data_IF_572599567263
#
_entry.id   IF_572599567263
#
_cell.length_a   1.000
_cell.length_b   1.000
_cell.length_c   1.000
_cell.angle_alpha   90.00
_cell.angle_beta   90.00
_cell.angle_gamma   90.00
#
_symmetry.space_group_name_H-M   'P 1'
#
loop_
_entity.id
_entity.type
_entity.pdbx_description
1 polymer ?
#
# COMPACT_ATOMS: atom_id res chain seq x y z
N UNK A 1 -35.36 -56.34 4.95
CA UNK A 1 -35.01 -54.64 5.60
C UNK A 1 -33.86 -54.10 4.92
N UNK A 2 -34.70 -53.56 4.03
CA UNK A 2 -33.72 -52.50 2.87
C UNK A 2 -33.35 -50.98 3.63
N UNK A 3 -32.34 -50.82 3.96
CA UNK A 3 -32.04 -49.63 4.73
C UNK A 3 -31.85 -49.02 3.61
N UNK A 4 -32.97 -47.87 2.98
CA UNK A 4 -32.92 -46.66 2.09
C UNK A 4 -31.75 -45.73 2.30
N UNK A 5 -30.86 -45.91 1.40
CA UNK A 5 -29.88 -44.46 1.33
C UNK A 5 -30.52 -43.29 1.16
N UNK A 6 -30.21 -42.45 1.40
CA UNK A 6 -30.69 -41.04 1.60
C UNK A 6 -29.69 -40.38 0.62
N UNK A 7 -30.07 -40.08 -0.56
CA UNK A 7 -28.79 -38.87 -2.20
C UNK A 7 -29.46 -38.11 -0.60
N UNK A 8 -28.35 -37.08 -0.60
CA UNK A 8 -27.39 -36.10 -0.26
C UNK A 8 -28.53 -35.27 -1.02
N UNK A 9 -29.12 -34.09 -0.62
CA UNK A 9 -29.63 -32.78 -1.13
C UNK A 9 -28.79 -32.31 -1.93
N UNK A 10 -29.15 -31.65 -3.20
CA UNK A 10 -28.96 -30.33 -4.35
C UNK A 10 -28.10 -29.29 -3.64
N UNK A 11 -28.58 -28.52 -2.40
CA UNK A 11 -28.11 -27.91 -1.51
C UNK A 11 -26.75 -28.23 -0.91
N UNK A 12 -26.63 -29.11 -0.26
CA UNK A 12 -25.14 -30.14 -0.18
C UNK A 12 -24.55 -30.52 -0.47
N UNK A 13 -24.34 -30.70 -1.89
CA UNK A 13 -23.82 -30.90 -3.19
C UNK A 13 -22.93 -29.47 -3.43
N UNK A 14 -23.88 -28.96 -3.52
CA UNK A 14 -23.59 -27.09 -3.83
C UNK A 14 -22.27 -26.85 -2.47
N UNK A 15 -23.14 -27.17 -1.57
CA UNK A 15 -21.57 -26.12 -0.63
C UNK A 15 -20.61 -26.90 -0.58
N UNK A 16 -20.59 -28.30 -0.91
CA UNK A 16 -19.17 -28.84 -0.85
C UNK A 16 -18.31 -28.60 -2.39
N UNK A 17 -18.80 -28.63 -3.27
CA UNK A 17 -18.33 -27.48 -4.32
C UNK A 17 -17.67 -26.35 -4.31
N UNK A 18 -18.05 -25.43 -3.24
CA UNK A 18 -17.64 -24.04 -3.21
C UNK A 18 -16.32 -23.89 -2.39
N UNK A 19 -15.85 -24.88 -1.86
CA UNK A 19 -14.47 -24.97 -1.34
C UNK A 19 -13.96 -25.47 -2.42
N UNK A 20 -13.20 -24.87 -3.15
CA UNK A 20 -12.32 -25.07 -4.36
C UNK A 20 -11.48 -24.09 -3.18
N UNK A 21 -10.86 -24.90 -2.22
CA UNK A 21 -9.79 -24.22 -1.35
C UNK A 21 -8.57 -23.80 -2.05
N UNK A 22 -7.63 -22.60 -1.96
CA UNK A 22 -6.16 -22.23 -2.09
C UNK A 22 -5.59 -23.41 -2.84
N UNK A 23 -4.65 -23.61 -3.71
CA UNK A 23 -4.16 -24.63 -3.72
C UNK A 23 -2.56 -24.45 -3.10
N UNK A 24 -2.51 -23.06 -1.87
CA UNK A 24 -1.32 -23.33 -0.92
C UNK A 24 -2.67 -22.82 0.10
N UNK A 25 -2.13 -23.77 0.92
CA UNK A 25 -2.45 -23.43 2.61
C UNK A 25 -1.30 -21.87 3.02
N UNK A 26 -2.01 -21.14 3.86
CA UNK A 26 -1.15 -20.19 4.50
C UNK A 26 -0.03 -20.90 5.47
N UNK A 27 0.11 -22.00 5.71
CA UNK A 27 1.55 -22.77 6.21
C UNK A 27 2.03 -22.75 4.86
N UNK A 28 1.98 -23.24 4.06
CA UNK A 28 2.47 -23.21 2.66
C UNK A 28 3.39 -21.85 2.62
N UNK A 29 2.47 -20.73 2.22
CA UNK A 29 2.70 -19.50 1.76
C UNK A 29 3.89 -18.75 2.97
N UNK A 30 2.99 -19.39 4.40
CA UNK A 30 4.40 -18.71 5.08
C UNK A 30 5.91 -19.40 5.21
N UNK A 31 5.84 -20.68 4.97
CA UNK A 31 7.22 -20.99 4.72
C UNK A 31 7.73 -20.95 3.73
N UNK A 32 6.94 -20.56 2.57
CA UNK A 32 7.72 -19.82 1.53
C UNK A 32 8.28 -18.78 1.47
N UNK A 33 7.72 -18.00 2.59
CA UNK A 33 8.17 -16.56 2.71
C UNK A 33 9.41 -16.65 4.22
N UNK A 34 9.62 -17.55 4.56
CA UNK A 34 10.67 -18.00 5.45
C UNK A 34 11.68 -18.02 4.12
N UNK A 35 11.91 -19.28 3.26
CA UNK A 35 12.63 -19.76 2.45
C UNK A 35 13.47 -18.64 1.54
N UNK A 36 12.73 -17.58 1.25
CA UNK A 36 12.58 -16.42 0.55
C UNK A 36 13.56 -15.55 1.53
N UNK A 37 13.08 -14.96 2.38
CA UNK A 37 14.05 -14.46 3.85
C UNK A 37 15.34 -15.04 4.09
N UNK A 38 15.57 -16.21 4.08
CA UNK A 38 16.89 -16.54 4.68
C UNK A 38 17.54 -18.22 3.69
N UNK A 39 17.45 -17.53 2.31
CA UNK A 39 18.25 -18.66 1.10
C UNK A 39 18.68 -19.66 1.52
N UNK A 40 20.10 -19.19 2.09
CA UNK A 40 20.88 -20.03 3.17
C UNK A 40 20.99 -20.53 3.38
N UNK A 41 19.41 -20.66 4.10
CA UNK A 41 19.28 -22.29 5.22
C UNK A 41 18.60 -23.36 4.30
N UNK A 42 18.57 -23.54 3.13
CA UNK A 42 17.89 -23.57 2.55
C UNK A 42 17.95 -24.44 1.11
N UNK A 43 16.85 -25.71 0.21
CA UNK A 43 17.89 -26.41 -0.75
C UNK A 43 17.54 -25.50 -1.60
N UNK A 44 17.90 -25.72 -3.26
CA UNK A 44 17.91 -24.92 -4.15
C UNK A 44 16.52 -25.55 -4.91
N UNK A 45 15.76 -26.53 -4.50
CA UNK A 45 14.40 -27.35 -4.28
C UNK A 45 13.54 -26.44 -3.59
N UNK A 46 13.83 -26.26 -2.38
CA UNK A 46 12.96 -25.37 -1.40
C UNK A 46 12.88 -23.81 -2.67
N UNK A 47 13.72 -23.49 -2.78
CA UNK A 47 13.83 -22.06 -3.07
C UNK A 47 13.07 -22.06 -4.53
N UNK A 48 13.09 -22.77 -5.25
CA UNK A 48 11.90 -23.17 -6.32
C UNK A 48 10.84 -22.82 -6.17
N UNK A 49 10.10 -24.10 -5.04
CA UNK A 49 9.41 -24.56 -4.55
C UNK A 49 8.48 -23.10 -4.00
N UNK A 50 9.47 -22.04 -3.31
CA UNK A 50 9.04 -21.13 -2.41
C UNK A 50 8.80 -19.80 -3.74
N UNK A 51 9.42 -20.18 -4.53
CA UNK A 51 9.33 -18.82 -5.72
C UNK A 51 8.29 -19.00 -6.55
N UNK A 52 7.41 -20.17 -7.10
CA UNK A 52 6.24 -20.63 -7.67
C UNK A 52 5.24 -20.18 -6.52
N UNK A 53 5.05 -20.64 -5.09
CA UNK A 53 3.54 -19.87 -4.12
C UNK A 53 4.11 -18.87 -4.40
N UNK A 54 5.12 -17.43 -4.13
CA UNK A 54 5.08 -16.39 -4.19
C UNK A 54 4.59 -15.82 -5.44
N UNK A 55 4.78 -16.59 -6.42
CA UNK A 55 3.83 -16.05 -7.62
C UNK A 55 2.70 -16.35 -7.97
N UNK A 56 2.47 -17.93 -7.48
CA UNK A 56 0.64 -17.92 -7.20
C UNK A 56 0.32 -16.73 -6.45
N UNK A 57 0.77 -16.37 -4.96
CA UNK A 57 0.51 -16.06 -3.93
C UNK A 57 0.12 -14.56 -4.38
N UNK A 58 0.76 -13.80 -5.34
CA UNK A 58 0.87 -12.31 -6.12
C UNK A 58 -0.12 -12.38 -7.24
N UNK A 59 -0.64 -13.68 -7.78
CA UNK A 59 -1.49 -14.15 -9.08
C UNK A 59 -2.89 -14.08 -8.53
N UNK A 60 -3.33 -14.86 -7.49
CA UNK A 60 -4.70 -15.01 -6.85
C UNK A 60 -4.99 -13.16 -6.39
N UNK A 61 -3.86 -12.11 -6.32
CA UNK A 61 -4.19 -10.71 -5.84
C UNK A 61 -5.13 -10.27 -7.02
N UNK A 62 -4.82 -10.45 -7.94
CA UNK A 62 -5.34 -10.31 -9.39
C UNK A 62 -6.59 -9.38 -9.52
N UNK A 63 -7.54 -10.40 -9.45
CA UNK A 63 -8.57 -10.39 -8.93
C UNK A 63 -9.26 -9.46 -8.26
N UNK A 64 -9.16 -9.42 -6.88
CA UNK A 64 -9.61 -8.70 -5.75
C UNK A 64 -9.26 -6.92 -6.32
N UNK A 65 -7.93 -6.73 -7.13
CA UNK A 65 -7.56 -5.75 -7.05
C UNK A 65 -8.07 -5.16 -8.68
N UNK A 66 -8.39 -5.70 -9.45
CA UNK A 66 -9.28 -5.04 -10.24
C UNK A 66 -10.21 -4.99 -9.95
N UNK A 67 -11.42 -5.73 -9.56
CA UNK A 67 -12.42 -5.16 -8.41
C UNK A 67 -12.78 -4.17 -7.68
N UNK A 68 -11.56 -3.92 -6.78
CA UNK A 68 -11.43 -3.03 -6.05
C UNK A 68 -11.22 -1.82 -6.97
N UNK A 69 -10.46 -1.85 -7.85
CA UNK A 69 -10.06 -0.59 -8.72
C UNK A 69 -11.35 0.12 -9.05
N UNK A 70 -12.41 -1.16 -10.15
CA UNK A 70 -13.48 -0.55 -10.54
C UNK A 70 -14.22 0.37 -9.66
N UNK A 71 -14.16 -0.27 -8.61
CA UNK A 71 -15.44 -0.17 -7.80
C UNK A 71 -14.89 1.57 -7.09
N UNK A 72 -13.75 1.67 -7.30
CA UNK A 72 -13.15 3.01 -6.86
C UNK A 72 -13.24 4.08 -7.91
N UNK A 73 -13.54 3.65 -8.61
CA UNK A 73 -13.43 4.65 -10.09
C UNK A 73 -15.04 4.77 -10.20
N UNK A 74 -16.07 4.02 -9.57
CA UNK A 74 -17.52 4.03 -9.64
C UNK A 74 -17.58 5.27 -8.68
N UNK A 75 -17.11 5.14 -7.26
CA UNK A 75 -17.25 5.66 -6.14
C UNK A 75 -16.35 7.03 -6.51
N UNK A 76 -15.61 7.39 -7.24
CA UNK A 76 -14.96 8.82 -7.51
C UNK A 76 -16.16 9.34 -8.41
N UNK A 77 -16.66 9.14 -9.67
CA UNK A 77 -17.42 9.22 -10.54
C UNK A 77 -18.83 9.62 -9.84
N UNK A 78 -19.52 9.13 -8.72
CA UNK A 78 -20.59 9.34 -8.36
C UNK A 78 -20.76 10.66 -7.23
N UNK A 79 -19.18 11.07 -6.54
CA UNK A 79 -18.92 11.38 -5.71
C UNK A 79 -18.50 12.97 -6.65
N UNK A 80 -18.53 13.24 -7.80
CA UNK A 80 -18.46 13.97 -8.24
C UNK A 80 -16.76 14.81 -8.09
N UNK A 81 -16.03 13.87 -7.73
CA UNK A 81 -14.41 14.24 -7.93
C UNK A 81 -13.86 14.49 -9.19
N UNK A 82 -13.24 15.44 -9.39
CA UNK A 82 -12.66 16.10 -10.40
C UNK A 82 -11.28 15.97 -10.95
N UNK A 83 -10.81 15.26 -12.18
CA UNK A 83 -8.99 15.20 -12.09
C UNK A 83 -8.64 13.85 -11.35
N UNK A 84 -9.50 13.02 -10.75
CA UNK A 84 -8.64 11.65 -10.41
C UNK A 84 -7.44 10.86 -10.99
N UNK A 85 -6.34 10.77 -10.50
CA UNK A 85 -5.63 9.75 -10.56
C UNK A 85 -5.92 8.33 -10.12
N UNK A 86 -6.16 7.49 -10.58
CA UNK A 86 -6.17 5.91 -10.05
C UNK A 86 -5.11 4.75 -10.64
N UNK A 87 -4.68 4.08 -9.66
CA UNK A 87 -3.43 3.65 -10.04
C UNK A 87 -3.64 2.60 -9.50
N UNK A 88 -3.03 0.88 -9.83
CA UNK A 88 -3.29 -0.28 -8.90
C UNK A 88 -1.71 -0.77 -9.44
N UNK A 89 -1.29 -1.60 -8.24
CA UNK A 89 -0.21 -2.57 -7.96
C UNK A 89 0.15 -4.28 -7.59
N UNK A 90 0.46 -4.95 -7.71
CA UNK A 90 0.86 -5.82 -7.21
C UNK A 90 1.99 -5.44 -6.73
N UNK A 91 2.39 -5.83 -5.40
CA UNK A 91 3.79 -5.44 -4.98
C UNK A 91 4.75 -6.37 -5.86
N UNK A 92 5.83 -5.70 -5.78
CA UNK A 92 7.62 -6.79 -6.69
C UNK A 92 7.89 -7.82 -5.30
N UNK A 93 7.85 -8.62 -6.15
CA UNK A 93 8.56 -10.60 -5.57
C UNK A 93 10.07 -9.64 -4.60
N UNK A 94 11.06 -8.89 -4.94
CA UNK A 94 11.93 -8.34 -4.17
C UNK A 94 11.37 -7.30 -3.63
N UNK A 95 10.51 -6.82 -3.56
CA UNK A 95 10.08 -5.82 -2.37
C UNK A 95 8.75 -6.60 -1.62
N UNK A 96 8.72 -7.64 -1.50
CA UNK A 96 8.23 -8.42 -0.56
C UNK A 96 9.18 -9.08 0.18
N UNK A 97 10.06 -9.58 -0.31
CA UNK A 97 11.13 -10.26 0.27
C UNK A 97 12.24 -8.58 1.43
N UNK A 98 12.43 -8.06 0.57
CA UNK A 98 12.72 -7.04 1.69
C UNK A 98 12.13 -6.30 3.16
N UNK A 99 10.61 -6.32 2.33
CA UNK A 99 9.67 -6.00 3.31
C UNK A 99 9.70 -7.00 4.88
N UNK A 100 9.97 -8.70 4.09
CA UNK A 100 10.20 -9.72 5.18
C UNK A 100 11.49 -10.32 6.15
N UNK A 101 12.03 -9.45 5.68
CA UNK A 101 13.32 -8.85 6.13
C UNK A 101 13.21 -8.14 7.08
N UNK A 102 13.09 -7.28 6.67
CA UNK A 102 12.73 -5.26 7.87
C UNK A 102 12.17 -6.16 9.03
N UNK A 103 10.91 -6.67 8.86
CA UNK A 103 10.19 -7.01 9.85
C UNK A 103 10.28 -8.37 10.46
N UNK A 104 10.81 -9.50 11.07
CA UNK A 104 11.10 -10.16 11.81
C UNK A 104 10.03 -11.54 12.11
N UNK A 105 8.75 -10.41 12.35
CA UNK A 105 7.64 -11.00 12.97
C UNK A 105 6.46 -11.26 11.68
N UNK A 106 6.87 -10.54 10.39
CA UNK A 106 5.74 -10.64 9.33
C UNK A 106 5.76 -11.94 9.07
N UNK A 107 4.35 -12.35 8.55
CA UNK A 107 4.33 -13.66 7.65
C UNK A 107 3.55 -13.09 6.13
N UNK A 108 4.20 -13.89 5.33
CA UNK A 108 3.83 -13.70 3.62
C UNK A 108 1.83 -13.77 3.56
N UNK A 109 1.27 -14.27 4.19
CA UNK A 109 0.13 -14.97 4.10
C UNK A 109 -1.04 -13.66 5.08
N UNK A 110 0.15 -12.53 5.80
CA UNK A 110 -0.91 -11.59 6.34
C UNK A 110 -0.28 -10.18 6.24
N UNK A 111 0.68 -9.96 4.80
CA UNK A 111 1.34 -8.98 4.29
C UNK A 111 -0.44 -7.85 3.64
N UNK A 112 -0.10 -6.66 3.67
CA UNK A 112 -1.60 -6.36 3.74
C UNK A 112 -1.32 -5.44 2.60
N UNK A 113 -0.21 -5.53 1.35
CA UNK A 113 -0.29 -4.65 0.74
C UNK A 113 0.46 -5.25 -0.70
N UNK A 114 0.16 -6.67 -0.82
CA UNK A 114 0.54 -7.29 -1.69
C UNK A 114 -0.18 -6.83 -3.28
N UNK A 115 -1.56 -6.43 -2.89
CA UNK A 115 -2.30 -5.94 -3.67
C UNK A 115 -2.21 -4.42 -2.72
N UNK A 116 -2.57 -3.56 -3.62
CA UNK A 116 -2.20 -2.01 -3.24
C UNK A 116 -2.95 -1.18 -4.81
N UNK A 117 -4.25 -0.56 -4.35
CA UNK A 117 -4.66 0.72 -4.76
C UNK A 117 -4.42 2.25 -4.36
N UNK A 118 -4.63 3.48 -5.40
CA UNK A 118 -4.27 4.53 -4.88
C UNK A 118 -4.88 5.32 -5.98
N UNK A 119 -5.82 5.85 -5.04
CA UNK A 119 -6.24 7.33 -5.24
C UNK A 119 -5.20 8.70 -5.17
N UNK A 120 -5.43 9.30 -6.32
CA UNK A 120 -4.32 10.47 -6.12
C UNK A 120 -5.93 11.74 -6.51
N UNK A 121 -6.17 13.27 -5.64
CA UNK A 121 -7.32 13.65 -5.67
C UNK A 121 -6.95 14.75 -5.65
N UNK A 122 -8.12 16.01 -6.05
CA UNK A 122 -7.12 17.05 -5.93
C UNK A 122 -7.02 18.03 -4.25
N UNK A 123 -7.80 17.32 -3.26
CA UNK A 123 -7.58 18.25 -1.91
C UNK A 123 -7.90 17.36 -1.14
N UNK A 124 -7.62 17.58 -0.01
CA UNK A 124 -8.17 17.12 1.44
C UNK A 124 -9.36 17.15 1.41
N UNK A 125 -10.55 17.85 1.03
CA UNK A 125 -11.56 17.78 1.23
C UNK A 125 -11.92 16.72 0.04
N UNK A 126 -11.63 16.47 -1.52
CA UNK A 126 -11.69 14.97 -1.59
C UNK A 126 -11.45 13.72 -1.24
N UNK A 127 -10.42 14.48 -0.58
CA UNK A 127 -9.48 12.61 0.42
C UNK A 127 -10.78 12.39 1.15
N UNK A 128 -11.15 13.38 2.21
CA UNK A 128 -12.23 13.06 3.56
C UNK A 128 -13.29 12.73 2.52
N UNK A 129 -13.77 12.92 1.51
CA UNK A 129 -15.38 12.76 1.16
C UNK A 129 -14.73 11.19 0.39
N UNK A 130 -14.29 10.67 -0.15
CA UNK A 130 -14.13 9.36 -0.80
C UNK A 130 -13.62 8.75 0.84
N UNK A 131 -13.04 9.06 1.33
CA UNK A 131 -12.97 8.62 2.81
C UNK A 131 -14.11 8.01 3.72
N UNK A 132 -15.10 9.17 3.73
CA UNK A 132 -16.32 9.16 4.21
C UNK A 132 -16.92 7.97 3.67
N UNK A 133 -16.86 8.27 2.09
CA UNK A 133 -17.83 6.77 1.51
C UNK A 133 -17.49 5.86 1.61
N UNK A 134 -15.99 5.55 1.63
CA UNK A 134 -15.57 3.86 1.99
C UNK A 134 -16.16 3.49 3.53
N UNK A 135 -16.00 4.82 4.12
CA UNK A 135 -16.27 4.38 5.63
C UNK A 135 -18.06 3.47 5.77
N UNK A 136 -18.78 4.63 5.38
CA UNK A 136 -20.21 4.89 5.72
C UNK A 136 -21.15 4.22 4.59
N UNK A 137 -20.35 3.52 3.37
CA UNK A 137 -21.06 2.54 1.99
C UNK A 137 -20.93 1.58 2.78
N UNK A 138 -22.40 0.72 2.40
CA UNK A 138 -22.67 -0.65 2.36
C UNK A 138 -21.62 -1.22 1.20
N UNK A 139 -20.54 -1.71 1.63
CA UNK A 139 -19.06 -1.94 1.29
C UNK A 139 -19.24 -3.57 1.45
N UNK A 140 -19.26 -4.47 0.77
CA UNK A 140 -19.55 -5.45 1.16
C UNK A 140 -18.04 -6.89 1.80
N UNK A 141 -16.69 -6.03 1.43
CA UNK A 141 -15.89 -6.17 1.47
C UNK A 141 -15.56 -5.69 3.49
N UNK A 142 -14.59 -6.58 4.22
CA UNK A 142 -14.59 -6.30 5.67
C UNK A 142 -13.07 -5.38 5.90
N UNK A 143 -13.28 -4.25 6.59
CA UNK A 143 -12.30 -3.23 6.72
C UNK A 143 -11.38 -4.06 8.18
N UNK A 144 -10.01 -4.27 7.68
CA UNK A 144 -9.49 -4.62 8.63
C UNK A 144 -8.96 -4.02 9.77
N UNK A 145 -8.39 -2.87 8.58
CA UNK A 145 -7.43 -2.05 9.14
C UNK A 145 -7.78 -0.51 8.53
N UNK A 146 -7.34 0.71 9.55
CA UNK A 146 -7.31 1.98 8.84
C UNK A 146 -6.60 2.88 9.42
N UNK A 147 -5.75 3.53 8.91
CA UNK A 147 -4.58 4.79 9.09
C UNK A 147 -4.92 6.18 8.47
N UNK A 148 -5.00 7.28 9.66
CA UNK A 148 -5.37 8.45 9.21
C UNK A 148 -4.18 9.28 9.67
N UNK A 149 -2.92 8.88 8.26
CA UNK A 149 -2.42 10.33 8.41
C UNK A 149 -2.23 11.64 8.02
N UNK A 150 -3.40 12.17 7.81
CA UNK A 150 -3.37 13.05 6.93
C UNK A 150 -4.34 13.77 8.65
N UNK A 151 -4.38 13.46 9.81
CA UNK A 151 -4.70 13.70 11.26
C UNK A 151 -4.04 13.92 11.76
N UNK A 152 -3.05 12.61 11.81
CA UNK A 152 -1.85 12.42 12.12
C UNK A 152 -0.69 11.87 11.92
N UNK A 153 0.25 12.99 11.22
CA UNK A 153 0.66 12.48 10.12
C UNK A 153 2.31 11.58 10.94
N UNK A 154 2.70 10.71 9.70
CA UNK A 154 3.79 9.84 10.39
C UNK A 154 5.25 10.80 10.78
N UNK A 155 5.73 10.21 11.15
CA UNK A 155 7.75 10.90 12.17
C UNK A 155 7.65 11.02 10.58
N UNK A 156 7.56 10.20 10.00
CA UNK A 156 8.45 10.55 8.19
C UNK A 156 7.99 12.03 7.65
N UNK A 157 7.00 12.41 7.81
CA UNK A 157 6.29 13.64 7.43
C UNK A 157 5.56 12.79 6.29
N UNK A 158 4.90 11.78 5.94
CA UNK A 158 4.58 11.11 5.37
C UNK A 158 2.96 11.19 5.52
N UNK A 159 1.87 11.36 4.39
CA UNK A 159 0.06 11.69 4.86
C UNK A 159 -0.26 11.13 4.01
N UNK A 160 -1.61 10.28 4.41
CA UNK A 160 -2.11 9.87 3.43
C UNK A 160 -3.25 9.37 4.32
N UNK A 161 -4.72 8.34 3.34
CA UNK A 161 -5.56 7.56 4.37
C UNK A 161 -5.00 5.95 3.60
N UNK A 162 -5.54 5.12 4.75
CA UNK A 162 -4.80 3.33 4.38
C UNK A 162 -6.36 2.91 5.16
N UNK A 163 -6.06 2.38 3.85
CA UNK A 163 -8.01 1.37 4.26
C UNK A 163 -7.38 0.25 3.65
N UNK A 164 -7.58 -0.85 4.70
CA UNK A 164 -6.92 -2.40 4.63
C UNK A 164 -8.17 -2.99 4.36
N UNK A 165 -8.80 -3.94 3.26
CA UNK A 165 -10.19 -4.66 3.19
C UNK A 165 -9.44 -6.08 3.14
N UNK A 166 -10.32 -6.82 3.53
CA UNK A 166 -10.46 -8.19 3.40
C UNK A 166 -11.28 -8.42 2.04
N UNK A 167 -10.77 -8.73 1.28
CA UNK A 167 -11.92 -9.30 0.16
C UNK A 167 -12.73 -11.02 0.26
N UNK A 168 -13.97 -10.20 -0.23
CA UNK A 168 -15.14 -11.08 0.09
C UNK A 168 -16.08 -11.60 -1.23
N UNK A 169 -16.01 -12.57 -1.61
CA UNK A 169 -16.39 -12.72 -2.74
C UNK A 169 -17.34 -14.47 -2.80
N UNK A 170 -18.47 -14.33 -3.09
CA UNK A 170 -19.43 -16.02 -3.64
C UNK A 170 -18.70 -16.32 -4.57
N UNK A 171 -18.51 -15.91 -5.97
CA UNK A 171 -17.92 -16.14 -7.21
C UNK A 171 -16.52 -16.94 -7.01
N UNK A 172 -15.52 -16.16 -6.41
CA UNK A 172 -14.08 -16.18 -6.00
C UNK A 172 -13.59 -16.88 -4.96
N UNK A 173 -13.32 -18.27 -4.10
CA UNK A 173 -13.20 -18.66 -3.19
C UNK A 173 -11.92 -18.49 -2.89
N UNK A 174 -11.02 -18.78 -4.01
CA UNK A 174 -10.06 -18.73 -3.76
C UNK A 174 -9.27 -17.29 -3.53
N UNK A 175 -9.27 -16.17 -3.38
CA UNK A 175 -9.09 -15.03 -3.19
C UNK A 175 -9.78 -14.67 -1.97
N UNK A 176 -10.66 -15.17 -1.20
CA UNK A 176 -11.49 -15.03 -0.03
C UNK A 176 -10.46 -14.43 0.95
N UNK A 177 -10.57 -13.62 1.90
CA UNK A 177 -9.66 -13.04 3.01
C UNK A 177 -8.58 -12.69 2.63
N UNK A 178 -7.97 -12.47 1.15
CA UNK A 178 -7.29 -11.96 0.49
C UNK A 178 -6.76 -9.94 1.23
N UNK A 179 -5.96 -9.91 1.45
CA UNK A 179 -6.06 -8.23 1.95
C UNK A 179 -5.68 -7.44 0.81
N UNK A 180 -5.93 -6.05 0.49
CA UNK A 180 -6.19 -5.24 -0.50
C UNK A 180 -5.44 -4.24 0.53
N UNK A 181 -4.90 -3.15 -0.03
CA UNK A 181 -4.75 -1.91 0.71
C UNK A 181 -5.26 -0.59 -0.47
N UNK A 182 -5.77 0.20 0.18
CA UNK A 182 -6.85 1.64 -0.38
C UNK A 182 -5.78 2.22 -0.16
N UNK A 183 -4.74 3.19 -0.93
CA UNK A 183 -4.18 4.66 -0.21
C UNK A 183 -5.11 5.50 -0.98
N UNK A 184 -5.24 6.91 -0.15
CA UNK A 184 -6.36 7.86 -0.82
C UNK A 184 -5.10 8.56 0.02
N UNK A 185 -4.69 9.58 -1.33
CA UNK A 185 -3.75 10.82 -1.33
C UNK A 185 -4.44 12.53 -2.05
N UNK A 186 -4.18 13.55 -1.18
CA UNK A 186 -4.42 14.63 -2.21
C UNK A 186 -2.97 14.69 -3.79
N UNK A 187 -3.13 15.47 -4.00
CA UNK A 187 -1.50 15.63 -5.72
C UNK A 187 -0.66 16.37 -4.14
N UNK A 188 -0.81 16.73 -3.52
CA UNK A 188 0.75 17.49 -2.55
C UNK A 188 1.22 16.69 -1.93
N UNK A 189 0.20 15.35 -1.11
CA UNK A 189 0.35 14.14 -0.25
C UNK A 189 1.56 13.48 -0.99
N UNK A 190 0.80 12.75 -2.69
CA UNK A 190 1.51 12.14 -3.89
C UNK A 190 2.80 12.72 -4.26
N UNK A 191 2.54 14.19 -4.81
CA UNK A 191 4.28 14.69 -4.88
C UNK A 191 5.07 14.53 -3.93
N UNK A 192 5.00 14.62 -2.48
CA UNK A 192 5.97 14.69 -1.61
C UNK A 192 6.47 13.04 -1.45
N UNK A 193 5.59 12.31 -1.48
CA UNK A 193 5.97 10.58 -1.39
C UNK A 193 6.64 10.38 -2.58
N UNK A 194 6.22 10.56 -3.75
CA UNK A 194 6.96 10.10 -4.78
C UNK A 194 8.43 11.01 -4.55
N UNK A 195 8.57 12.27 -3.96
CA UNK A 195 9.76 12.95 -4.32
C UNK A 195 10.67 12.48 -3.03
N UNK A 196 10.01 11.78 -2.08
CA UNK A 196 11.21 11.36 -1.14
C UNK A 196 11.09 9.65 -1.71
N UNK A 197 10.71 8.83 -2.48
CA UNK A 197 10.80 7.20 -3.02
C UNK A 197 12.08 7.81 -4.25
N UNK A 198 11.82 8.86 -4.98
CA UNK A 198 13.08 9.44 -6.45
C UNK A 198 14.37 9.47 -5.22
N UNK A 199 14.35 10.47 -4.44
CA UNK A 199 15.55 10.31 -4.06
C UNK A 199 16.20 9.58 -3.18
N UNK A 200 15.01 8.85 -2.58
CA UNK A 200 15.56 7.35 -1.84
C UNK A 200 16.32 6.73 -2.82
N UNK A 201 15.50 6.32 -4.07
CA UNK A 201 15.97 5.60 -4.61
C UNK A 201 17.57 5.77 -5.29
N UNK A 202 18.16 7.01 -5.64
CA UNK A 202 19.14 7.23 -6.18
C UNK A 202 20.29 7.56 -4.75
N UNK A 203 19.48 7.55 -3.72
CA UNK A 203 21.15 7.67 -2.20
C UNK A 203 20.86 6.68 -1.63
N UNK A 204 20.28 5.13 -2.49
CA UNK A 204 20.32 4.10 -1.89
C UNK A 204 19.72 3.91 -0.60
N UNK A 205 18.84 4.43 0.04
CA UNK A 205 17.84 4.52 1.19
C UNK A 205 16.99 4.74 1.17
N UNK A 206 16.15 3.94 2.59
CA UNK A 206 14.32 4.12 2.61
C UNK A 206 13.54 5.26 3.36
N UNK A 207 14.01 6.56 2.99
CA UNK A 207 14.24 7.72 3.28
C UNK A 207 12.47 7.90 3.82
N UNK A 208 11.78 7.20 3.35
CA UNK A 208 10.03 7.35 3.82
C UNK A 208 9.82 6.39 4.97
N UNK A 209 10.94 5.42 5.23
CA UNK A 209 10.91 4.56 6.38
C UNK A 209 11.91 4.97 7.47
N UNK A 210 11.52 6.62 7.26
CA UNK A 210 13.05 7.24 8.04
C UNK A 210 14.10 6.42 8.32
N UNK A 211 14.83 5.76 7.11
CA UNK A 211 16.26 5.33 6.61
C UNK A 211 16.95 6.12 5.88
N UNK A 212 18.10 6.42 5.94
CA UNK A 212 18.96 7.05 5.42
C UNK A 212 19.62 8.95 6.08
N UNK A 213 20.61 9.53 5.31
CA UNK A 213 20.84 10.97 5.66
C UNK A 213 20.02 11.70 6.40
N UNK A 214 20.14 12.08 7.57
CA UNK A 214 19.48 12.84 8.29
C UNK A 214 19.18 13.89 7.77
N UNK A 215 19.89 14.70 6.82
CA UNK A 215 19.87 15.75 6.49
C UNK A 215 18.66 15.96 5.02
N UNK A 216 18.52 14.72 4.44
CA UNK A 216 17.08 14.64 3.93
C UNK A 216 16.17 14.12 4.54
N UNK A 217 15.85 13.76 5.84
CA UNK A 217 15.28 13.28 6.74
C UNK A 217 14.19 14.46 6.73
N UNK A 218 15.28 15.57 7.36
CA UNK A 218 15.03 16.70 7.93
C UNK A 218 14.47 17.37 7.23
N UNK A 219 14.84 17.50 5.96
CA UNK A 219 14.13 18.46 4.56
C UNK A 219 12.86 18.31 4.37
N UNK A 220 12.69 16.38 3.94
CA UNK A 220 11.54 15.94 3.52
C UNK A 220 10.61 15.91 4.80
N UNK A 221 11.08 16.06 5.95
CA UNK A 221 9.99 16.26 7.33
C UNK A 221 9.74 17.95 6.86
N UNK A 222 10.63 18.69 7.13
CA UNK A 222 10.26 20.23 6.86
C UNK A 222 9.32 20.25 5.42
N UNK A 223 9.44 19.78 4.40
CA UNK A 223 8.67 19.89 3.17
C UNK A 223 7.25 19.31 3.10
N UNK A 224 7.15 17.99 4.15
CA UNK A 224 5.74 17.75 4.31
C UNK A 224 5.09 19.21 5.49
N UNK A 225 6.04 19.46 6.11
CA UNK A 225 5.42 20.86 7.38
C UNK A 225 4.76 21.72 6.62
N UNK A 226 5.34 22.01 5.49
CA UNK A 226 5.24 23.18 4.00
C UNK A 226 3.80 22.69 3.94
N UNK A 227 3.81 21.79 3.48
CA UNK A 227 2.30 21.29 2.39
C UNK A 227 1.23 20.97 3.57
N UNK A 228 1.54 20.69 4.33
CA UNK A 228 0.44 21.10 5.59
C UNK A 228 -0.22 22.10 6.20
N UNK A 229 0.66 23.21 5.62
CA UNK A 229 -0.16 24.52 6.03
C UNK A 229 -0.47 24.43 5.03
N UNK A 230 -0.23 24.31 3.48
CA UNK A 230 -0.59 25.28 2.29
C UNK A 230 -2.29 23.86 2.38
N UNK A 231 -2.62 22.80 2.87
CA UNK A 231 -3.61 22.20 3.18
C UNK A 231 -4.37 22.06 4.17
N UNK A 232 -3.93 23.06 5.25
CA UNK A 232 -5.00 23.74 5.84
C UNK A 232 -4.80 22.29 7.25
N UNK A 233 -4.12 21.45 7.49
CA UNK A 233 -4.05 19.83 8.25
C UNK A 233 -3.14 20.26 9.19
N UNK A 234 -2.76 19.17 9.72
CA UNK A 234 -1.78 19.36 11.25
C UNK A 234 -0.67 18.99 10.72
N UNK A 235 0.39 19.69 11.08
CA UNK A 235 1.65 19.39 11.15
C UNK A 235 2.21 18.74 11.81
N UNK A 236 2.95 17.92 11.21
CA UNK A 236 4.56 16.70 12.04
C UNK A 236 4.92 17.02 12.97
N UNK A 237 5.20 16.12 14.07
CA UNK A 237 6.32 16.55 14.85
C UNK A 237 7.33 16.49 14.25
N UNK A 238 8.66 17.13 14.41
CA UNK A 238 9.01 18.01 15.69
C UNK A 238 7.86 19.12 15.05
N UNK A 239 7.80 19.27 13.95
CA UNK A 239 7.98 20.89 13.68
C UNK A 239 6.46 21.82 13.69
N UNK A 240 5.73 21.26 14.94
CA UNK A 240 4.43 21.84 15.31
C UNK A 240 4.85 23.15 16.33
N UNK A 241 6.00 23.05 16.38
CA UNK A 241 6.55 24.10 17.27
C UNK A 241 6.93 25.52 16.41
N UNK A 242 7.67 25.97 15.07
CA UNK A 242 7.84 26.16 14.44
C UNK A 242 6.94 27.30 13.76
N UNK A 243 6.92 28.16 13.82
CA UNK A 243 6.03 29.33 12.68
C UNK A 243 6.38 29.17 11.40
N UNK A 244 4.98 29.53 11.09
CA UNK A 244 4.53 29.11 9.56
C UNK A 244 5.82 29.73 8.68
N UNK A 245 6.39 30.89 8.76
CA UNK A 245 7.25 31.72 8.23
C UNK A 245 8.37 30.96 8.20
N UNK A 246 8.57 30.53 9.93
CA UNK A 246 10.20 29.74 9.62
C UNK A 246 10.26 28.47 8.95
N UNK A 247 9.23 27.93 8.83
CA UNK A 247 9.16 27.00 7.93
C UNK A 247 9.38 26.61 6.71
N UNK A 248 8.78 28.02 6.26
CA UNK A 248 9.05 28.07 4.48
C UNK A 248 10.55 28.82 4.13
N UNK A 249 11.33 29.82 5.24
CA UNK A 249 12.14 29.79 5.33
C UNK A 249 13.52 29.06 5.23
N UNK A 250 13.63 28.28 6.28
CA UNK A 250 13.92 26.73 6.61
C UNK A 250 14.01 25.98 5.32
N UNK A 251 13.11 25.80 4.66
CA UNK A 251 12.94 24.93 3.72
C UNK A 251 13.22 25.79 2.25
N UNK A 252 13.42 27.50 2.37
CA UNK A 252 14.56 27.81 1.19
C UNK A 252 15.89 27.76 1.25
N UNK A 253 16.49 27.73 2.65
CA UNK A 253 18.15 27.45 3.16
C UNK A 253 18.38 25.85 2.63
N UNK A 254 17.53 25.06 2.96
CA UNK A 254 17.96 23.98 2.94
C UNK A 254 17.79 23.25 1.55
N UNK A 255 17.02 23.83 0.77
CA UNK A 255 16.54 23.34 -0.91
C UNK A 255 17.97 24.00 -1.43
N UNK A 256 18.84 25.47 -1.06
CA UNK A 256 19.74 25.62 -1.80
C UNK A 256 20.86 25.00 -0.99
N UNK A 257 21.25 24.83 0.39
CA UNK A 257 22.18 23.74 0.55
C UNK A 257 22.39 22.79 0.39
N UNK A 258 21.18 21.61 0.13
CA UNK A 258 20.61 20.56 -0.50
C UNK A 258 21.56 20.69 -2.08
N UNK A 259 21.21 21.24 -2.59
CA UNK A 259 21.36 21.74 -4.39
C UNK A 259 19.90 20.66 -4.53
N UNK A 260 18.74 20.89 -4.52
CA UNK A 260 17.66 19.76 -4.36
C UNK A 260 17.58 20.03 -6.01
N UNK A 261 17.22 21.14 -6.31
CA UNK A 261 16.86 21.42 -7.49
C UNK A 261 17.92 20.86 -8.84
N UNK A 262 19.37 20.82 -8.80
CA UNK A 262 20.06 20.13 -9.51
C UNK A 262 20.21 18.82 -9.25
N UNK A 263 20.26 17.98 -8.02
CA UNK A 263 19.69 16.88 -7.74
C UNK A 263 18.82 16.30 -8.55
N UNK A 264 17.61 17.21 -8.48
CA UNK A 264 16.06 16.28 -8.91
C UNK A 264 16.31 16.19 -10.67
N UNK A 265 17.04 17.41 -11.02
CA UNK A 265 17.39 17.73 -12.43
C UNK A 265 18.02 16.78 -13.00
N UNK A 266 18.68 16.26 -12.33
CA UNK A 266 20.25 15.55 -12.52
C UNK A 266 19.37 13.63 -13.03
N UNK A 267 18.36 13.85 -11.65
CA UNK A 267 17.53 12.45 -11.61
C UNK A 267 17.05 12.33 -12.79
N UNK A 268 16.31 13.47 -13.08
CA UNK A 268 15.39 13.14 -14.73
C UNK A 268 16.08 12.96 -15.43
N UNK A 269 17.48 13.60 -15.89
CA UNK A 269 17.87 13.09 -17.14
C UNK A 269 18.72 11.86 -16.93
N UNK A 270 18.88 11.16 -15.91
CA UNK A 270 19.38 9.74 -15.78
C UNK A 270 17.99 8.96 -16.06
N UNK A 271 16.72 9.38 -15.68
CA UNK A 271 16.10 8.30 -15.64
C UNK A 271 15.74 8.38 -17.54
N UNK A 272 15.57 9.87 -18.47
CA UNK A 272 15.50 9.81 -19.41
C UNK A 272 16.28 8.65 -20.22
N UNK A 273 17.40 8.27 -20.08
CA UNK A 273 18.38 7.40 -20.52
C UNK A 273 18.19 5.74 -20.52
N UNK A 274 17.48 5.40 -19.00
CA UNK A 274 17.23 4.24 -19.02
C UNK A 274 16.22 3.35 -19.62
#
# INVERSE_FOLDING_TARGET
>A
WCKSATTPSRKTLGAILMTQIRKYSNRQINFAGLVLKEPHKYSVEDLREAEDILTYWRTIHAYPINTFQSTLRDKILRLGIQSPIVAQRLKRAVSIVAKLERFDQMKLSTMQDIAGLRAIVKSVADVRKLETNYKESSFKHNLKGYKDYVTEPAFSGYRGIHLIYEFVSENNAESNGLRIELQIRSKLQHTWATAVETVGTFLESSLKSSQGPTEWLDYFGLVSAGFSILENCPISHPYKLISNKEIFERISEETKRLKVHDKLRAFTVAADHI
#
